data_IF_926820460296
#
_entry.id   IF_926820460296
#
_cell.length_a   1.000
_cell.length_b   1.000
_cell.length_c   1.000
_cell.angle_alpha   90.00
_cell.angle_beta   90.00
_cell.angle_gamma   90.00
#
_symmetry.space_group_name_H-M   'P 1'
#
loop_
_entity.id
_entity.type
_entity.pdbx_description
1 polymer ?
#
# COMPACT_ATOMS: atom_id res chain seq x y z
N UNK A 1 -0.40 29.27 -20.12
CA UNK A 1 -0.11 28.34 -21.07
C UNK A 1 1.13 27.51 -20.45
N UNK A 2 1.20 27.07 -18.92
CA UNK A 2 2.09 26.55 -17.82
C UNK A 2 1.32 25.15 -17.52
N UNK A 3 0.46 24.65 -18.73
CA UNK A 3 -0.10 23.13 -18.43
C UNK A 3 1.17 22.08 -19.12
N UNK A 4 1.71 20.95 -18.37
CA UNK A 4 2.86 20.09 -19.27
C UNK A 4 3.71 20.03 -18.76
N UNK A 5 4.29 19.92 -17.66
CA UNK A 5 4.86 18.36 -17.26
C UNK A 5 5.74 18.77 -16.13
N UNK A 6 4.90 18.09 -14.76
CA UNK A 6 5.64 17.34 -13.96
C UNK A 6 5.18 16.22 -13.98
N UNK A 7 6.14 15.61 -14.71
CA UNK A 7 5.94 13.88 -14.34
C UNK A 7 6.44 13.53 -13.87
N UNK A 8 5.82 13.32 -12.15
CA UNK A 8 6.41 12.76 -11.05
C UNK A 8 6.73 11.08 -11.68
N UNK A 9 7.79 10.95 -12.23
CA UNK A 9 8.33 9.51 -12.55
C UNK A 9 8.44 8.52 -11.00
N UNK A 10 7.22 8.24 -10.17
CA UNK A 10 7.77 7.42 -9.18
C UNK A 10 7.98 6.05 -9.69
N UNK A 11 9.80 6.02 -10.10
CA UNK A 11 9.73 5.08 -9.98
C UNK A 11 11.12 4.25 -8.96
N UNK A 12 10.24 3.97 -8.20
CA UNK A 12 10.84 2.99 -6.38
C UNK A 12 11.70 1.83 -7.50
N UNK A 13 12.67 2.05 -7.17
CA UNK A 13 13.49 0.64 -7.18
C UNK A 13 13.05 -0.67 -7.05
N UNK A 14 12.71 -1.41 -8.52
CA UNK A 14 11.58 -1.98 -8.87
C UNK A 14 11.75 -3.51 -8.33
N UNK A 15 10.92 -3.57 -7.00
CA UNK A 15 11.34 -5.17 -6.20
C UNK A 15 10.84 -6.04 -7.51
N UNK A 16 11.48 -6.75 -7.82
CA UNK A 16 11.18 -8.24 -8.45
C UNK A 16 9.90 -9.01 -8.36
N UNK A 17 9.26 -8.64 -7.19
CA UNK A 17 7.80 -9.06 -6.70
C UNK A 17 6.98 -8.44 -7.51
N UNK A 18 6.53 -8.73 -8.41
CA UNK A 18 5.14 -8.09 -8.88
C UNK A 18 3.65 -8.54 -9.02
N UNK A 19 3.89 -10.10 -8.66
CA UNK A 19 2.87 -10.28 -8.38
C UNK A 19 1.64 -10.11 -7.44
N UNK A 20 0.19 -9.70 -7.70
CA UNK A 20 -1.11 -10.17 -6.72
C UNK A 20 -1.55 -10.77 -6.58
N UNK A 21 -1.71 -11.60 -5.14
CA UNK A 21 -2.08 -13.23 -5.10
C UNK A 21 -3.53 -12.49 -4.33
N UNK A 22 -4.56 -13.72 -4.80
CA UNK A 22 -6.31 -13.76 -4.74
C UNK A 22 -6.37 -14.83 -4.13
N UNK A 23 -6.63 -14.48 -2.87
CA UNK A 23 -6.55 -15.74 -1.64
C UNK A 23 -7.93 -15.50 -1.05
N UNK A 24 -8.14 -16.67 -0.58
CA UNK A 24 -9.62 -16.17 0.48
C UNK A 24 -10.37 -17.93 0.44
N UNK A 25 -11.47 -18.07 1.32
CA UNK A 25 -12.60 -19.34 0.92
C UNK A 25 -13.26 -19.39 -0.08
N UNK A 26 -13.75 -20.85 -0.41
CA UNK A 26 -14.25 -21.05 -1.28
C UNK A 26 -15.54 -19.84 -1.24
N UNK A 27 -16.30 -20.00 -2.36
CA UNK A 27 -17.64 -18.98 -2.81
C UNK A 27 -17.38 -17.69 -2.28
N UNK A 28 -16.28 -16.77 -1.60
CA UNK A 28 -16.15 -15.84 -1.30
C UNK A 28 -15.72 -15.03 -2.55
N UNK A 29 -15.86 -15.06 -3.59
CA UNK A 29 -16.28 -14.71 -4.98
C UNK A 29 -15.21 -14.05 -5.42
N UNK A 30 -13.50 -14.55 -4.94
CA UNK A 30 -12.41 -14.33 -5.78
C UNK A 30 -12.15 -14.82 -7.31
N UNK A 31 -12.63 -15.46 -7.93
CA UNK A 31 -13.01 -15.82 -9.64
C UNK A 31 -13.99 -14.52 -9.91
N UNK A 32 -14.48 -14.22 -9.37
CA UNK A 32 -15.59 -12.78 -9.98
C UNK A 32 -14.53 -11.90 -9.57
N UNK A 33 -13.89 -11.33 -8.38
CA UNK A 33 -13.21 -10.33 -8.49
C UNK A 33 -12.21 -10.39 -9.75
N UNK A 34 -11.33 -11.44 -9.62
CA UNK A 34 -10.30 -11.76 -10.72
C UNK A 34 -11.05 -11.61 -12.36
N UNK A 35 -12.18 -11.69 -13.04
CA UNK A 35 -12.34 -11.87 -14.16
C UNK A 35 -12.86 -10.26 -14.58
N UNK A 36 -13.39 -9.02 -13.83
CA UNK A 36 -13.97 -8.28 -13.51
C UNK A 36 -12.54 -7.32 -13.27
N UNK A 37 -11.90 -7.53 -12.54
CA UNK A 37 -11.01 -6.64 -12.37
C UNK A 37 -9.74 -6.62 -13.77
N UNK A 38 -9.70 -5.22 -14.38
CA UNK A 38 -8.20 -5.43 -15.21
C UNK A 38 -6.62 -5.28 -14.48
N UNK A 39 -6.66 -5.89 -13.06
CA UNK A 39 -5.39 -6.15 -12.36
C UNK A 39 -5.03 -7.39 -12.57
N UNK A 40 -3.37 -7.44 -13.03
CA UNK A 40 -2.31 -8.88 -13.06
C UNK A 40 -2.68 -8.71 -11.48
N UNK A 41 -3.59 -10.10 -11.47
CA UNK A 41 -3.62 -11.01 -10.44
C UNK A 41 -3.64 -11.88 -10.36
N UNK A 42 -3.06 -13.10 -9.75
CA UNK A 42 -2.90 -14.43 -9.46
C UNK A 42 -4.17 -14.74 -8.81
N UNK A 43 -5.08 -15.78 -9.12
CA UNK A 43 -6.39 -16.30 -8.33
C UNK A 43 -5.96 -17.91 -7.88
N UNK A 44 -5.52 -17.73 -6.81
CA UNK A 44 -5.50 -19.17 -5.76
C UNK A 44 -6.82 -19.94 -5.43
N UNK A 45 -6.63 -21.17 -5.66
CA UNK A 45 -8.05 -22.06 -4.99
C UNK A 45 -7.80 -21.95 -3.82
N UNK A 46 -9.22 -21.63 -3.25
CA UNK A 46 -9.90 -21.82 -1.75
C UNK A 46 -9.59 -22.85 -1.13
N UNK A 47 -9.42 -24.07 -0.88
CA UNK A 47 -9.36 -24.88 -0.58
C UNK A 47 -8.52 -25.22 0.20
N UNK A 48 -8.27 -25.33 1.61
CA UNK A 48 -6.64 -25.44 2.30
C UNK A 48 -5.95 -26.10 1.79
N UNK A 49 -6.40 -27.32 1.38
CA UNK A 49 -5.37 -28.21 0.78
C UNK A 49 -4.59 -27.69 -0.11
N UNK A 50 -5.31 -27.29 -1.30
CA UNK A 50 -4.50 -26.83 -2.81
C UNK A 50 -3.97 -25.31 -2.17
N UNK A 51 -4.46 -24.63 -1.56
CA UNK A 51 -4.27 -23.46 -0.90
C UNK A 51 -2.31 -23.36 -0.25
N UNK A 52 -2.31 -24.60 0.42
CA UNK A 52 -0.76 -24.42 0.74
C UNK A 52 0.17 -24.73 -0.49
N UNK A 53 -0.27 -25.68 -1.40
CA UNK A 53 0.38 -26.07 -2.22
C UNK A 53 0.85 -24.93 -3.54
N UNK A 54 -0.27 -24.32 -3.68
CA UNK A 54 -0.20 -23.09 -5.27
C UNK A 54 0.25 -21.58 -4.15
N UNK A 55 0.36 -21.75 -2.97
CA UNK A 55 0.55 -20.81 -2.42
C UNK A 55 2.32 -20.36 -2.34
N UNK A 56 2.93 -21.76 -2.34
CA UNK A 56 4.30 -22.29 -2.40
C UNK A 56 4.91 -21.83 -3.21
N UNK A 57 4.33 -21.57 -4.79
CA UNK A 57 4.46 -21.52 -6.06
C UNK A 57 4.91 -19.83 -6.17
N UNK A 58 3.88 -19.35 -5.64
CA UNK A 58 3.67 -18.17 -6.17
C UNK A 58 4.46 -16.89 -4.59
N UNK A 59 4.70 -17.70 -3.73
CA UNK A 59 4.83 -16.90 -2.32
C UNK A 59 6.45 -16.09 -2.87
N UNK A 60 7.19 -16.51 -3.93
CA UNK A 60 8.51 -15.55 -3.80
C UNK A 60 8.30 -14.54 -4.87
N UNK A 61 7.26 -14.69 -5.51
CA UNK A 61 6.72 -13.40 -6.76
C UNK A 61 5.58 -12.32 -6.27
N UNK A 62 5.26 -12.68 -5.06
CA UNK A 62 4.10 -11.73 -3.89
C UNK A 62 4.47 -10.73 -3.91
N UNK A 63 3.75 -9.12 -4.00
CA UNK A 63 4.18 -8.13 -3.74
C UNK A 63 3.05 -7.32 -2.53
N UNK A 64 1.71 -8.18 -2.92
CA UNK A 64 0.67 -7.78 -2.22
C UNK A 64 -0.08 -9.32 -1.98
N UNK A 65 -1.10 -9.36 -1.04
CA UNK A 65 -2.30 -10.45 -0.99
C UNK A 65 -3.71 -9.83 -0.61
N UNK A 66 -4.38 -10.28 -1.30
CA UNK A 66 -5.96 -9.38 -1.22
C UNK A 66 -6.43 -10.80 -0.74
N UNK A 67 -6.80 -10.80 0.58
CA UNK A 67 -7.87 -12.36 1.12
C UNK A 67 -9.44 -11.32 0.97
N UNK A 68 -9.63 -12.35 0.15
CA UNK A 68 -11.01 -12.30 0.30
C UNK A 68 -12.13 -13.05 1.16
N UNK A 69 -12.90 -12.30 1.92
CA UNK A 69 -13.89 -12.47 2.54
C UNK A 69 -15.17 -12.49 2.01
N UNK A 70 -16.28 -13.70 2.51
CA UNK A 70 -17.57 -13.46 2.31
C UNK A 70 -18.19 -12.77 3.49
N UNK A 71 -18.36 -11.19 3.14
CA UNK A 71 -19.49 -10.90 4.33
C UNK A 71 -20.63 -11.13 4.83
N UNK A 72 -21.43 -12.15 3.77
CA UNK A 72 -22.64 -12.33 4.37
C UNK A 72 -22.73 -14.13 5.12
N UNK A 73 -22.09 -14.27 4.82
CA UNK A 73 -21.37 -16.28 5.44
C UNK A 73 -20.75 -15.35 6.74
N UNK A 74 -19.73 -14.66 6.95
CA UNK A 74 -18.65 -14.50 7.39
C UNK A 74 -19.06 -15.42 9.28
N UNK A 75 -20.32 -14.66 9.36
CA UNK A 75 -20.19 -15.08 10.95
C UNK A 75 -20.36 -16.88 10.95
N UNK A 76 -21.06 -17.65 10.30
CA UNK A 76 -20.48 -19.03 9.93
C UNK A 76 -19.38 -19.69 9.84
N UNK A 77 -18.82 -18.92 9.20
CA UNK A 77 -17.18 -19.37 8.93
C UNK A 77 -16.04 -18.64 9.32
N UNK A 78 -16.35 -18.16 10.40
CA UNK A 78 -15.30 -17.28 10.98
C UNK A 78 -13.89 -18.06 11.31
N UNK A 79 -14.14 -19.20 11.39
CA UNK A 79 -12.92 -20.25 12.17
C UNK A 79 -12.50 -20.57 11.27
N UNK A 80 -13.11 -20.80 10.10
CA UNK A 80 -12.19 -21.43 8.53
C UNK A 80 -11.51 -19.99 7.90
N UNK A 81 -12.20 -18.86 7.66
CA UNK A 81 -11.91 -17.52 7.77
C UNK A 81 -10.02 -17.20 8.52
N UNK A 82 -10.51 -16.90 10.16
CA UNK A 82 -9.57 -17.05 10.74
C UNK A 82 -8.23 -18.15 10.66
N UNK A 83 -8.35 -19.42 10.40
CA UNK A 83 -7.28 -20.37 10.18
C UNK A 83 -6.67 -20.10 8.90
N UNK A 84 -7.18 -19.81 7.79
CA UNK A 84 -6.88 -19.50 6.68
C UNK A 84 -6.10 -18.30 6.72
N UNK A 85 -6.50 -17.58 7.11
CA UNK A 85 -5.80 -15.94 7.17
C UNK A 85 -4.43 -15.80 8.21
N UNK A 86 -4.56 -16.91 9.35
CA UNK A 86 -3.22 -17.13 10.30
C UNK A 86 -2.42 -17.82 9.45
N UNK A 87 -2.68 -18.52 8.46
CA UNK A 87 -1.44 -19.24 7.53
C UNK A 87 -1.01 -17.93 6.71
N UNK A 88 -1.62 -17.27 6.35
CA UNK A 88 -1.00 -16.31 5.45
C UNK A 88 -0.14 -14.98 6.40
N UNK A 89 -0.68 -15.22 7.79
CA UNK A 89 -0.03 -13.78 8.22
C UNK A 89 1.40 -14.32 9.20
N UNK A 90 1.18 -15.86 8.86
CA UNK A 90 2.26 -16.43 10.09
C UNK A 90 3.69 -16.94 8.44
N UNK A 91 3.07 -16.58 7.45
CA UNK A 91 4.34 -17.01 6.66
C UNK A 91 5.22 -15.99 6.29
N UNK A 92 6.51 -16.92 6.31
CA UNK A 92 7.81 -15.74 6.55
C UNK A 92 7.93 -14.86 5.42
N UNK A 93 7.48 -15.83 3.82
CA UNK A 93 7.84 -14.75 2.25
C UNK A 93 6.67 -14.02 2.65
N UNK A 94 5.46 -14.03 3.21
CA UNK A 94 4.29 -13.21 3.13
C UNK A 94 4.98 -11.64 4.28
N UNK A 95 5.81 -12.03 5.20
CA UNK A 95 5.33 -11.35 6.12
C UNK A 95 5.81 -9.61 5.48
N UNK A 96 6.91 -9.76 4.49
CA UNK A 96 6.94 -8.57 3.66
C UNK A 96 6.10 -8.22 2.69
N UNK A 97 5.29 -8.95 2.56
CA UNK A 97 3.79 -8.45 1.80
C UNK A 97 2.87 -7.11 2.42
N UNK A 98 2.31 -6.53 1.44
CA UNK A 98 0.94 -6.14 2.51
C UNK A 98 -0.18 -6.89 1.89
N UNK A 99 -1.15 -7.05 3.00
CA UNK A 99 -1.84 -7.95 3.29
C UNK A 99 -3.55 -7.05 3.24
N UNK A 100 -4.18 -7.09 1.79
CA UNK A 100 -5.42 -6.24 2.06
C UNK A 100 -6.86 -7.34 2.02
N UNK A 101 -7.61 -7.21 3.22
CA UNK A 101 -8.66 -7.79 3.52
C UNK A 101 -10.23 -7.24 2.53
N UNK A 102 -10.35 -8.19 2.20
CA UNK A 102 -11.47 -7.45 0.98
C UNK A 102 -12.47 -8.19 1.37
N UNK A 103 -13.63 -7.63 1.96
CA UNK A 103 -14.99 -7.77 2.20
C UNK A 103 -15.86 -7.95 1.00
N UNK A 104 -16.11 -8.83 0.73
CA UNK A 104 -17.31 -8.40 -0.41
C UNK A 104 -18.09 -8.67 -0.28
N UNK A 105 -19.52 -9.11 -0.94
CA UNK A 105 -20.89 -9.03 -1.53
C UNK A 105 -21.24 -8.12 -0.22
N UNK A 106 -20.62 -6.63 -0.46
CA UNK A 106 -21.82 -5.69 0.37
C UNK A 106 -22.86 -5.24 -0.29
N UNK A 107 -23.15 -5.84 -1.66
CA UNK A 107 -24.24 -5.31 -2.31
C UNK A 107 -25.53 -6.27 -1.37
N UNK A 108 -25.22 -7.28 -0.87
CA UNK A 108 -26.42 -8.19 0.17
C UNK A 108 -26.99 -7.24 1.69
N UNK A 109 -27.79 -7.08 1.72
CA UNK A 109 -28.27 -6.24 2.72
C UNK A 109 -27.56 -6.90 3.99
N UNK A 110 -27.82 -8.10 4.39
CA UNK A 110 -27.12 -9.24 5.65
C UNK A 110 -25.52 -8.66 5.91
N UNK A 111 -24.98 -8.37 4.48
CA UNK A 111 -23.25 -8.42 4.52
C UNK A 111 -23.18 -7.47 5.82
N UNK A 112 -21.74 -7.85 6.59
CA UNK A 112 -20.98 -7.59 7.61
C UNK A 112 -20.32 -5.91 7.25
N UNK A 113 -19.87 -4.92 7.60
CA UNK A 113 -19.28 -4.36 7.35
C UNK A 113 -17.49 -4.63 7.66
N UNK A 114 -16.69 -3.48 7.60
CA UNK A 114 -15.02 -3.89 7.13
C UNK A 114 -15.04 -4.16 8.94
N UNK A 115 -15.38 -3.05 9.53
CA UNK A 115 -14.94 -3.15 11.08
C UNK A 115 -15.35 -3.80 11.91
N UNK A 116 -16.58 -4.62 11.32
CA UNK A 116 -16.89 -5.69 12.65
C UNK A 116 -16.40 -7.17 12.29
N UNK A 117 -15.94 -7.21 10.72
CA UNK A 117 -15.50 -8.25 10.70
C UNK A 117 -13.88 -7.96 11.23
N UNK A 118 -13.42 -6.89 10.99
CA UNK A 118 -11.76 -6.62 11.84
C UNK A 118 -12.07 -7.39 13.24
N UNK A 119 -12.83 -6.64 14.10
CA UNK A 119 -13.32 -6.88 15.40
C UNK A 119 -13.46 -8.33 15.70
N UNK A 120 -14.24 -9.12 15.03
CA UNK A 120 -14.31 -10.60 15.13
C UNK A 120 -13.37 -11.63 14.69
N UNK A 121 -12.55 -11.25 13.43
CA UNK A 121 -11.11 -11.84 13.33
C UNK A 121 -10.22 -11.32 14.03
N UNK A 122 -10.23 -10.23 14.95
CA UNK A 122 -9.28 -10.20 16.16
C UNK A 122 -9.31 -10.89 17.21
N UNK A 123 -10.57 -11.32 17.44
CA UNK A 123 -11.14 -11.93 18.46
C UNK A 123 -10.77 -13.56 18.15
N UNK A 124 -10.99 -14.25 16.80
CA UNK A 124 -11.03 -15.12 16.70
C UNK A 124 -9.44 -15.71 16.53
N UNK A 125 -8.74 -14.74 15.88
CA UNK A 125 -6.98 -15.20 15.29
C UNK A 125 -6.65 -15.58 16.97
N UNK A 126 -6.80 -14.55 18.10
CA UNK A 126 -6.41 -14.84 19.18
C UNK A 126 -7.03 -16.16 19.89
N UNK A 127 -7.93 -16.78 19.63
CA UNK A 127 -8.54 -18.02 20.01
C UNK A 127 -6.95 -18.84 19.07
N UNK A 128 -7.28 -18.64 17.55
CA UNK A 128 -6.45 -19.80 17.25
C UNK A 128 -4.69 -19.72 17.28
N UNK A 129 -4.41 -18.41 17.60
CA UNK A 129 -3.26 -18.28 18.11
C UNK A 129 -2.64 -19.01 19.29
N UNK A 130 -3.25 -19.18 20.23
CA UNK A 130 -3.13 -19.55 21.52
C UNK A 130 -3.73 -21.06 21.74
N UNK A 131 -4.62 -21.79 20.55
CA UNK A 131 -4.64 -23.03 20.47
C UNK A 131 -3.55 -24.06 19.74
N UNK A 132 -3.06 -22.77 18.61
CA UNK A 132 -1.70 -23.88 17.93
C UNK A 132 -0.40 -23.31 18.48
N UNK A 133 -0.41 -22.76 19.75
CA UNK A 133 0.47 -22.39 20.25
C UNK A 133 0.67 -23.53 21.43
N UNK A 134 -0.24 -24.06 21.80
CA UNK A 134 -0.79 -25.06 23.31
C UNK A 134 -0.25 -26.33 22.61
N UNK A 135 -1.08 -26.70 21.37
CA UNK A 135 -0.56 -27.82 20.72
C UNK A 135 1.12 -28.12 20.24
N UNK A 136 1.48 -27.08 19.84
CA UNK A 136 3.32 -26.86 19.85
C UNK A 136 4.13 -27.31 21.15
N UNK A 137 3.29 -26.91 22.24
CA UNK A 137 3.97 -27.01 23.70
C UNK A 137 3.96 -28.64 23.85
N UNK A 138 2.61 -29.42 23.46
CA UNK A 138 2.61 -30.30 23.53
C UNK A 138 3.50 -31.62 22.75
N UNK A 139 4.34 -31.63 21.81
CA UNK A 139 5.01 -32.24 20.66
C UNK A 139 6.59 -32.23 20.46
N UNK A 140 7.53 -31.21 21.02
CA UNK A 140 8.94 -31.14 21.08
C UNK A 140 9.74 -31.10 22.26
N UNK A 141 10.43 -32.15 22.87
CA UNK A 141 11.60 -32.20 22.88
C UNK A 141 12.42 -32.17 21.57
N UNK A 142 13.44 -31.37 21.66
CA UNK A 142 14.06 -31.29 20.19
C UNK A 142 14.01 -30.41 19.09
N UNK A 143 14.77 -28.89 18.87
CA UNK A 143 14.81 -28.68 17.90
C UNK A 143 13.83 -27.68 17.03
N UNK A 144 14.10 -26.24 17.12
CA UNK A 144 14.19 -25.07 16.02
C UNK A 144 13.36 -23.97 16.79
N UNK A 145 13.85 -23.22 16.69
CA UNK A 145 12.73 -22.13 17.50
C UNK A 145 12.83 -20.78 16.14
N UNK A 146 11.68 -21.43 15.27
CA UNK A 146 11.10 -20.93 14.07
C UNK A 146 9.66 -20.43 14.43
N UNK A 147 9.46 -20.20 15.28
CA UNK A 147 8.24 -20.20 16.21
C UNK A 147 7.51 -18.71 15.78
N UNK A 148 7.03 -18.55 14.99
CA UNK A 148 6.31 -17.24 14.33
C UNK A 148 5.24 -17.23 15.28
N UNK A 149 5.40 -16.57 16.24
CA UNK A 149 3.96 -16.05 17.33
C UNK A 149 3.51 -14.88 16.37
N UNK A 150 2.15 -14.62 16.44
CA UNK A 150 1.71 -13.65 15.68
C UNK A 150 1.00 -12.57 17.00
N UNK A 151 1.73 -11.39 16.73
CA UNK A 151 1.73 -10.36 17.48
C UNK A 151 2.33 -10.50 18.80
N UNK A 152 1.70 -9.66 20.02
CA UNK A 152 2.53 -9.80 21.03
C UNK A 152 1.71 -10.94 21.84
N UNK A 153 2.54 -11.77 22.86
CA UNK A 153 1.89 -12.83 23.47
C UNK A 153 1.22 -12.35 25.02
N UNK A 154 1.85 -10.92 25.42
CA UNK A 154 1.02 -10.47 26.65
C UNK A 154 -0.28 -9.38 26.61
N UNK A 155 -0.48 -9.35 25.40
CA UNK A 155 -1.75 -8.40 24.96
C UNK A 155 -2.61 -9.39 23.94
N UNK A 156 -4.10 -9.07 24.09
CA UNK A 156 -4.59 -9.66 22.89
C UNK A 156 -4.31 -8.99 22.18
N UNK A 157 -4.85 -9.98 20.66
CA UNK A 157 -3.95 -9.42 19.27
C UNK A 157 -5.49 -8.06 18.84
N UNK A 158 -4.60 -7.49 18.10
CA UNK A 158 -4.86 -6.67 17.07
C UNK A 158 -4.27 -6.57 15.93
N UNK A 159 -5.02 -6.33 15.14
CA UNK A 159 -3.96 -6.26 14.19
C UNK A 159 -2.78 -5.06 13.66
N UNK A 160 -3.04 -3.92 14.15
CA UNK A 160 -2.15 -3.01 14.97
C UNK A 160 -0.64 -3.24 15.29
N UNK A 161 -0.99 -4.31 16.52
CA UNK A 161 0.12 -4.97 16.83
C UNK A 161 1.15 -5.73 15.66
N UNK A 162 1.05 -5.78 14.16
CA UNK A 162 1.25 -6.47 13.19
C UNK A 162 2.47 -5.27 12.73
N UNK A 163 4.12 -5.26 13.39
CA UNK A 163 4.73 -4.35 12.97
C UNK A 163 5.81 -4.65 11.89
N UNK A 164 5.46 -5.73 10.98
CA UNK A 164 6.21 -6.35 10.08
C UNK A 164 5.23 -6.33 8.51
N UNK A 165 3.87 -6.32 8.90
CA UNK A 165 2.73 -6.73 8.19
C UNK A 165 1.70 -5.39 8.14
N UNK A 166 1.70 -5.00 7.11
CA UNK A 166 0.33 -3.57 6.87
C UNK A 166 -0.67 -4.15 6.45
N UNK A 167 -1.78 -4.58 7.39
CA UNK A 167 -2.84 -5.23 6.79
C UNK A 167 -4.09 -4.05 7.08
N UNK A 168 -5.12 -4.05 5.56
CA UNK A 168 -6.01 -2.95 5.66
C UNK A 168 -7.34 -3.90 5.09
N UNK A 169 -8.50 -2.89 6.00
CA UNK A 169 -9.70 -3.74 5.54
C UNK A 169 -9.99 -3.04 4.27
N UNK A 170 -10.90 -3.07 3.53
CA UNK A 170 -11.78 -2.62 2.35
C UNK A 170 -13.40 -3.61 2.26
N UNK A 171 -13.76 -2.64 1.87
CA UNK A 171 -15.22 -2.78 1.53
C UNK A 171 -15.53 -3.25 -0.07
N UNK A 172 -16.66 -4.48 -0.84
CA UNK A 172 -16.52 -3.99 -2.19
C UNK A 172 -17.64 -5.23 -2.10
N UNK A 173 -17.92 -4.80 -3.71
CA UNK A 173 -19.24 -6.00 -4.04
C UNK A 173 -18.45 -5.92 -5.75
N UNK A 174 -18.37 -7.48 -6.09
CA UNK A 174 -18.19 -8.01 -7.28
C UNK A 174 -18.92 -8.34 -8.84
N UNK A 175 -20.62 -8.60 -7.34
CA UNK A 175 -21.59 -8.64 -8.11
C UNK A 175 -22.67 -7.35 -8.37
N UNK A 176 -22.30 -6.46 -7.38
CA UNK A 176 -23.08 -5.03 -7.73
C UNK A 176 -24.50 -4.62 -7.43
N UNK A 177 -25.18 -4.22 -6.58
CA UNK A 177 -26.20 -3.89 -6.95
C UNK A 177 -27.17 -3.76 -8.44
N UNK A 178 -26.47 -3.36 -9.20
CA UNK A 178 -27.12 -3.29 -10.70
C UNK A 178 -26.12 -4.04 -11.76
N UNK A 179 -25.41 -5.27 -11.39
CA UNK A 179 -24.54 -5.84 -12.29
C UNK A 179 -23.46 -4.93 -12.50
N UNK A 180 -23.13 -4.24 -11.95
CA UNK A 180 -21.51 -3.18 -11.77
C UNK A 180 -21.13 -3.91 -10.96
N UNK A 181 -19.80 -4.02 -10.98
CA UNK A 181 -18.61 -4.47 -10.23
C UNK A 181 -18.52 -3.29 -9.18
N UNK A 182 -18.63 -2.58 -7.90
CA UNK A 182 -17.67 -2.09 -7.17
C UNK A 182 -16.50 -2.28 -6.91
N UNK A 183 -15.53 -2.13 -7.29
CA UNK A 183 -13.76 -2.65 -7.28
C UNK A 183 -13.41 -1.17 -7.15
N UNK A 184 -13.63 -0.32 -6.96
CA UNK A 184 -12.47 1.12 -6.81
C UNK A 184 -11.66 1.10 -5.62
N UNK A 185 -12.66 0.64 -4.31
CA UNK A 185 -12.20 1.11 -3.01
C UNK A 185 -10.95 -0.28 -3.26
N UNK A 186 -11.50 -1.45 -3.44
CA UNK A 186 -9.92 -1.96 -4.09
C UNK A 186 -8.82 -1.90 -4.71
N UNK A 187 -9.27 -1.41 -5.86
CA UNK A 187 -8.08 -0.43 -6.61
C UNK A 187 -7.48 0.31 -5.63
N UNK A 188 -8.20 1.38 -5.09
CA UNK A 188 -7.64 2.70 -4.66
C UNK A 188 -6.76 1.90 -2.95
N UNK A 189 -7.56 1.28 -2.58
CA UNK A 189 -6.16 0.77 -1.13
C UNK A 189 -5.16 -0.56 -2.06
N UNK A 190 -5.43 -1.07 -2.96
CA UNK A 190 -4.23 -1.73 -3.48
C UNK A 190 -3.29 -0.72 -4.34
N UNK A 191 -3.86 -0.11 -4.82
CA UNK A 191 -2.59 0.93 -5.27
C UNK A 191 -1.72 2.18 -3.90
N UNK A 192 -2.69 2.32 -3.04
CA UNK A 192 -2.10 2.92 -1.84
C UNK A 192 -1.06 2.51 -0.90
N UNK A 193 -1.84 1.14 -0.92
CA UNK A 193 -0.73 -0.18 -0.43
C UNK A 193 0.61 -0.48 -1.01
N UNK A 194 0.09 -0.47 -2.24
CA UNK A 194 1.34 -0.75 -3.30
C UNK A 194 2.16 0.32 -3.13
N UNK A 195 1.89 1.80 -3.00
CA UNK A 195 2.64 3.05 -2.86
C UNK A 195 3.07 3.01 -1.65
N UNK A 196 2.55 3.11 -0.41
CA UNK A 196 3.16 3.29 0.70
C UNK A 196 3.84 2.73 1.05
N UNK A 197 4.56 1.12 1.08
CA UNK A 197 5.82 0.24 0.62
C UNK A 197 6.82 0.76 -0.33
N UNK A 198 6.45 1.59 -1.16
CA UNK A 198 7.00 2.36 -2.64
C UNK A 198 8.28 3.45 -1.90
N UNK A 199 7.07 4.32 -1.05
CA UNK A 199 7.45 5.65 -1.05
C UNK A 199 8.03 5.81 0.49
N UNK A 200 9.28 4.82 1.10
CA UNK A 200 10.14 4.30 1.94
C UNK A 200 11.27 5.09 1.36
N UNK A 201 11.70 4.94 0.02
CA UNK A 201 12.73 6.32 -0.47
C UNK A 201 12.49 6.19 -1.88
N UNK A 202 11.76 7.39 -1.80
CA UNK A 202 11.39 7.33 -3.78
C UNK A 202 12.34 8.71 -3.95
N UNK A 203 12.69 8.84 -5.10
CA UNK A 203 13.68 9.88 -5.78
C UNK A 203 12.47 10.94 -6.13
N UNK A 204 12.35 11.63 -6.78
CA UNK A 204 11.37 12.57 -7.03
C UNK A 204 12.55 13.65 -8.18
N UNK A 205 11.75 13.88 -9.39
CA UNK A 205 13.18 14.79 -10.13
C UNK A 205 12.04 15.27 -10.39
N UNK A 206 12.87 17.02 -10.55
CA UNK A 206 12.06 18.02 -10.96
C UNK A 206 12.48 18.81 -11.90
N UNK A 207 12.16 18.69 -13.41
CA UNK A 207 13.14 19.12 -15.09
C UNK A 207 12.50 20.23 -14.75
N UNK A 208 13.22 20.84 -15.02
CA UNK A 208 13.08 22.95 -15.03
C UNK A 208 13.27 23.20 -16.44
N UNK A 209 12.25 23.06 -17.10
CA UNK A 209 12.38 23.31 -18.82
C UNK A 209 12.72 24.28 -19.03
N UNK A 210 12.36 24.39 -20.55
CA UNK A 210 12.36 26.06 -21.36
C UNK A 210 14.17 26.48 -21.16
N UNK A 211 15.20 25.82 -20.53
CA UNK A 211 16.81 26.56 -20.13
C UNK A 211 17.32 27.57 -21.39
N UNK A 212 16.62 27.11 -22.30
CA UNK A 212 16.79 27.70 -23.96
C UNK A 212 16.47 29.10 -24.11
N UNK A 213 15.40 29.53 -23.18
CA UNK A 213 15.27 30.98 -22.91
C UNK A 213 16.03 31.89 -22.19
N UNK A 214 16.44 33.06 -22.19
CA UNK A 214 16.93 34.00 -21.40
C UNK A 214 16.17 34.10 -20.20
N UNK A 215 14.73 34.06 -20.29
CA UNK A 215 13.71 34.12 -19.42
C UNK A 215 13.32 33.48 -18.69
N UNK A 216 14.40 32.00 -18.47
CA UNK A 216 14.32 31.07 -17.93
C UNK A 216 14.62 31.08 -16.21
N UNK A 217 13.72 30.61 -15.20
CA UNK A 217 14.36 30.39 -14.30
C UNK A 217 15.31 29.00 -14.05
N UNK A 218 16.59 29.54 -13.30
CA UNK A 218 16.92 28.68 -13.04
C UNK A 218 16.98 27.63 -11.87
N UNK A 219 17.36 26.41 -11.39
CA UNK A 219 16.50 25.33 -11.29
C UNK A 219 16.68 25.62 -9.33
N UNK A 220 17.69 26.36 -9.19
CA UNK A 220 18.24 27.16 -7.99
C UNK A 220 17.42 28.43 -7.33
N UNK A 221 16.39 28.75 -8.35
CA UNK A 221 15.76 29.77 -7.84
C UNK A 221 13.96 29.48 -7.78
N UNK A 222 13.77 28.03 -8.66
CA UNK A 222 13.16 27.54 -8.86
C UNK A 222 12.76 26.83 -7.56
N UNK A 223 13.48 26.00 -7.13
CA UNK A 223 13.70 25.13 -6.09
C UNK A 223 13.31 26.69 -4.46
N UNK A 224 13.84 27.69 -4.91
CA UNK A 224 14.07 28.61 -3.48
C UNK A 224 12.29 29.08 -3.26
N UNK A 225 11.93 29.00 -4.79
CA UNK A 225 10.48 29.75 -4.98
C UNK A 225 9.59 28.70 -4.32
N UNK A 226 9.43 27.62 -4.54
CA UNK A 226 9.06 26.35 -4.27
C UNK A 226 9.04 26.39 -2.62
N UNK A 227 9.67 26.32 -2.39
CA UNK A 227 10.02 26.17 -0.89
C UNK A 227 9.39 27.48 0.19
N UNK A 228 8.99 28.73 -0.37
CA UNK A 228 8.49 29.34 -0.05
C UNK A 228 7.09 29.64 0.38
N UNK A 229 6.38 28.85 -1.51
CA UNK A 229 5.10 28.59 -2.05
C UNK A 229 4.58 27.85 -0.82
N UNK A 230 5.59 26.33 -0.72
CA UNK A 230 5.02 25.00 0.52
C UNK A 230 5.04 25.84 1.96
N UNK A 231 5.70 26.52 2.17
CA UNK A 231 6.20 27.48 3.20
C UNK A 231 4.87 27.66 3.67
N UNK A 232 3.92 28.32 2.63
CA UNK A 232 2.71 29.25 2.84
C UNK A 232 1.51 27.95 2.65
N UNK A 233 1.42 27.59 1.55
CA UNK A 233 0.29 26.48 1.77
C UNK A 233 0.19 25.38 2.62
N UNK A 234 1.76 25.24 3.62
CA UNK A 234 1.12 24.41 4.77
C UNK A 234 1.25 24.97 5.90
N UNK A 235 0.90 26.42 6.50
CA UNK A 235 0.63 27.07 7.35
C UNK A 235 -0.65 27.87 7.03
N UNK A 236 -1.14 28.04 5.66
CA UNK A 236 -2.63 28.32 5.45
C UNK A 236 -3.42 26.92 5.69
N UNK A 237 -2.74 25.42 5.15
CA UNK A 237 -3.71 24.48 5.46
C UNK A 237 -3.98 24.13 6.54
N UNK A 238 -3.01 24.29 7.65
CA UNK A 238 -2.91 23.92 8.81
C UNK A 238 -3.64 25.01 9.86
N UNK A 239 -3.59 26.40 9.77
CA UNK A 239 -4.55 27.24 10.02
C UNK A 239 -6.01 27.32 9.58
N UNK A 240 -6.62 26.67 8.50
CA UNK A 240 -7.84 26.48 8.45
C UNK A 240 -8.66 25.05 9.17
N UNK A 241 -7.44 24.27 9.71
CA UNK A 241 -7.91 23.16 10.23
C UNK A 241 -8.11 23.18 12.01
N UNK A 242 -7.87 24.35 12.43
CA UNK A 242 -7.72 25.14 13.84
C UNK A 242 -9.24 25.28 14.26
N UNK A 243 -9.99 25.94 13.41
CA UNK A 243 -11.30 26.36 13.72
C UNK A 243 -12.53 25.46 13.63
N UNK A 244 -12.18 24.18 14.42
CA UNK A 244 -13.02 22.84 14.41
C UNK A 244 -12.54 21.89 15.64
N UNK A 245 -13.26 22.22 16.82
CA UNK A 245 -13.15 21.43 17.77
C UNK A 245 -13.92 19.80 17.99
N UNK A 246 -13.03 19.18 18.05
CA UNK A 246 -13.35 17.50 18.78
C UNK A 246 -12.95 16.47 18.67
N UNK A 247 -11.70 16.05 19.75
CA UNK A 247 -11.45 14.45 19.71
C UNK A 247 -11.60 13.97 18.55
N UNK A 248 -9.98 13.78 17.94
CA UNK A 248 -9.78 12.43 17.39
C UNK A 248 -7.72 11.95 16.86
N UNK A 249 -7.43 11.16 17.07
CA UNK A 249 -6.39 11.18 17.06
C UNK A 249 -6.09 11.71 15.10
N UNK A 250 -5.03 12.72 15.29
CA UNK A 250 -4.85 13.29 14.21
C UNK A 250 -3.53 12.34 13.30
N UNK A 251 -3.79 12.01 12.40
CA UNK A 251 -2.58 11.58 11.84
C UNK A 251 -2.44 12.90 10.60
N UNK A 252 -2.81 14.22 11.38
CA UNK A 252 -2.28 15.37 10.02
C UNK A 252 -1.19 14.93 10.19
N UNK A 253 -0.63 15.33 8.59
CA UNK A 253 0.80 14.56 8.17
C UNK A 253 1.04 16.23 7.43
N UNK A 254 2.13 16.93 8.53
CA UNK A 254 2.81 18.09 8.62
C UNK A 254 3.81 18.03 7.48
N UNK A 255 4.09 18.56 6.85
CA UNK A 255 5.04 18.42 5.51
C UNK A 255 6.38 19.00 6.19
N UNK A 256 7.54 18.68 6.08
CA UNK A 256 8.26 18.67 6.86
C UNK A 256 8.54 19.37 8.14
N UNK A 257 9.51 19.65 8.91
CA UNK A 257 9.44 20.46 10.48
C UNK A 257 8.75 20.99 10.61
N UNK A 258 8.12 21.67 11.62
CA UNK A 258 7.37 22.55 12.36
C UNK A 258 7.84 23.94 12.92
N UNK A 259 9.29 24.08 13.41
CA UNK A 259 9.62 25.17 13.59
C UNK A 259 10.52 25.74 13.01
N UNK A 260 10.79 25.05 11.96
CA UNK A 260 11.64 25.35 10.98
C UNK A 260 11.12 25.97 9.22
N UNK A 261 11.60 26.69 8.86
CA UNK A 261 10.96 26.98 7.21
C UNK A 261 11.30 26.10 6.53
N UNK A 262 9.98 25.72 5.83
CA UNK A 262 10.02 24.41 5.05
C UNK A 262 11.62 24.36 4.14
N UNK A 263 12.70 23.31 3.72
CA UNK A 263 13.42 22.76 3.22
C UNK A 263 13.56 21.64 2.44
N UNK A 264 13.61 21.49 1.13
CA UNK A 264 12.86 20.01 0.55
C UNK A 264 14.19 19.02 1.40
N UNK A 265 15.21 19.18 2.28
CA UNK A 265 16.20 18.53 2.72
C UNK A 265 15.59 17.93 3.82
N UNK A 266 14.45 18.61 4.27
CA UNK A 266 13.65 17.99 5.77
C UNK A 266 12.64 17.10 5.23
N UNK A 267 12.91 16.71 4.01
CA UNK A 267 11.75 15.66 3.41
C UNK A 267 12.42 14.49 3.70
N UNK A 268 12.85 13.41 4.91
CA UNK A 268 13.52 12.25 5.39
C UNK A 268 13.05 10.50 4.52
N UNK A 269 12.10 11.21 4.20
CA UNK A 269 11.94 9.72 3.38
C UNK A 269 11.10 10.20 1.43
N UNK A 270 12.02 11.94 1.30
CA UNK A 270 11.91 11.67 -0.38
C UNK A 270 13.04 12.63 -0.86
N UNK A 271 13.59 12.08 -1.47
CA UNK A 271 14.86 12.92 -2.21
C UNK A 271 14.50 13.56 -3.23
N UNK A 272 14.55 14.74 -3.73
CA UNK A 272 14.04 15.82 -4.32
C UNK A 272 15.26 16.46 -5.20
N UNK A 273 15.74 15.82 -6.18
CA UNK A 273 16.74 16.42 -7.09
C UNK A 273 15.96 17.38 -8.23
N UNK A 274 16.83 18.24 -8.46
CA UNK A 274 16.40 19.31 -9.36
C UNK A 274 17.39 19.14 -10.45
N UNK A 275 16.86 19.37 -11.87
CA UNK A 275 17.68 19.01 -13.02
C UNK A 275 17.58 20.08 -14.35
N UNK A 276 18.10 20.95 -15.19
CA UNK A 276 17.80 21.86 -15.54
C UNK A 276 17.91 21.02 -17.38
N UNK A 277 16.56 21.32 -18.07
CA UNK A 277 16.27 20.62 -19.35
C UNK A 277 16.08 21.48 -20.18
N UNK A 278 16.61 21.25 -21.46
CA UNK A 278 15.44 22.01 -22.60
C UNK A 278 15.11 20.85 -23.88
N UNK A 279 13.74 20.96 -23.96
CA UNK A 279 13.50 19.77 -24.92
C UNK A 279 13.22 20.87 -26.14
N UNK A 280 13.66 21.46 -26.33
CA UNK A 280 14.28 22.29 -28.27
C UNK A 280 15.84 22.95 -27.80
N UNK A 281 16.72 22.24 -27.42
CA UNK A 281 17.94 22.61 -27.52
C UNK A 281 18.53 24.70 -27.54
N UNK A 282 19.67 24.63 -27.39
CA UNK A 282 20.42 26.08 -27.98
C UNK A 282 20.73 26.16 -29.03
N UNK A 283 19.65 26.17 -30.26
CA UNK A 283 20.88 26.04 -31.84
C UNK A 283 19.46 25.67 -33.08
N UNK A 284 19.59 26.18 -33.99
CA UNK A 284 18.96 25.68 -35.12
C UNK A 284 18.17 24.70 -35.44
N UNK A 285 19.40 23.56 -35.02
CA UNK A 285 18.59 22.23 -35.07
C UNK A 285 18.10 21.54 -34.28
N UNK A 286 17.17 22.24 -32.97
CA UNK A 286 16.06 21.98 -32.33
C UNK A 286 16.52 20.75 -31.42
N UNK A 287 17.87 19.93 -31.33
CA UNK A 287 18.06 18.51 -30.77
C UNK A 287 17.97 19.19 -28.52
N UNK A 288 16.90 18.58 -28.39
CA UNK A 288 16.89 17.95 -26.75
C UNK A 288 17.72 17.96 -25.74
N UNK A 289 18.49 18.40 -25.49
CA UNK A 289 18.99 18.69 -24.20
C UNK A 289 18.94 18.01 -22.98
N UNK A 290 18.55 16.64 -23.05
CA UNK A 290 18.29 16.08 -21.94
C UNK A 290 19.08 15.19 -20.63
N UNK A 291 20.30 15.40 -21.18
CA UNK A 291 21.51 14.66 -20.94
C UNK A 291 21.87 14.45 -19.38
N UNK A 292 21.68 15.57 -18.52
CA UNK A 292 21.42 15.27 -16.87
C UNK A 292 20.00 14.63 -16.53
N UNK A 293 18.96 14.66 -17.40
CA UNK A 293 18.13 13.83 -17.04
C UNK A 293 18.19 12.40 -17.07
N UNK A 294 18.82 11.86 -18.35
CA UNK A 294 19.30 10.63 -18.53
C UNK A 294 20.13 10.31 -17.63
N UNK A 295 21.43 10.89 -16.96
CA UNK A 295 22.30 10.74 -15.78
C UNK A 295 21.43 11.19 -14.89
N UNK A 296 20.66 11.22 -14.50
CA UNK A 296 19.91 10.96 -12.94
C UNK A 296 18.91 9.74 -13.53
N UNK A 297 18.34 9.35 -14.39
CA UNK A 297 17.45 8.38 -14.14
C UNK A 297 18.44 7.48 -14.18
N UNK A 298 19.57 7.26 -15.17
CA UNK A 298 20.60 5.94 -14.22
C UNK A 298 21.13 6.07 -13.17
N UNK A 299 21.00 6.82 -12.78
CA UNK A 299 21.63 7.21 -11.22
C UNK A 299 20.22 6.14 -10.30
N UNK A 300 19.08 6.29 -10.36
CA UNK A 300 18.38 5.99 -9.83
C UNK A 300 17.58 4.70 -10.07
N UNK A 301 17.78 4.30 -11.51
CA UNK A 301 17.33 2.74 -11.79
C UNK A 301 17.79 1.68 -11.18
#
# INVERSE_FOLDING_TARGET
>A
MLSLAVFLLFRSKTSQRRGVLLIGLCDSGKTLIFSRSRLQLVDLPGHERLLSQKLDQYRPVARAVIFVVDSLTFQKDVKDVAEALYTVLTDNVLSHCSVLIACNKQDMTLAKGAKLIQSQLEKELNTVRTSKSATLQGTSSTGSNNNVFLGNRDKPFQFSDLRKLNVTFVECSAKGKDGEAQLSEVIVALYTVLTDNVLSHCSVLIACNKQDMTLAKGAKLIQSQLEKELNTVRTSKSATLQGTSSTGSNNNVFLGNRDKPFQFSDLRKLNVTFVECSAKGKGEDGEAQLSEVIVWLDTVA
#
